data_IF_101214728121
#
_entry.id   IF_101214728121
#
_cell.length_a   1.000
_cell.length_b   1.000
_cell.length_c   1.000
_cell.angle_alpha   90.00
_cell.angle_beta   90.00
_cell.angle_gamma   90.00
#
_symmetry.space_group_name_H-M   'P 1'
#
loop_
_entity.id
_entity.type
_entity.pdbx_description
1 polymer ?
#
# COMPACT_ATOMS: atom_id res chain seq x y z
N UNK A 1 11.50 -28.11 -10.25
CA UNK A 1 12.04 -26.51 -9.48
C UNK A 1 13.01 -25.80 -10.88
N UNK A 2 12.14 -24.91 -11.90
CA UNK A 2 13.00 -24.55 -13.23
C UNK A 2 14.33 -23.81 -12.53
N UNK A 3 15.31 -23.31 -13.70
CA UNK A 3 16.40 -22.69 -13.63
C UNK A 3 16.19 -21.56 -14.60
N UNK A 4 14.94 -21.85 -15.06
CA UNK A 4 14.99 -20.81 -16.44
C UNK A 4 14.28 -19.44 -15.90
N UNK A 5 14.76 -18.46 -16.60
CA UNK A 5 14.48 -17.06 -16.58
C UNK A 5 12.80 -16.80 -16.75
N UNK A 6 12.85 -17.21 -18.32
CA UNK A 6 11.35 -17.64 -18.47
C UNK A 6 10.28 -18.17 -17.68
N UNK A 7 10.37 -19.25 -16.85
CA UNK A 7 9.81 -19.44 -16.09
C UNK A 7 9.43 -19.07 -14.71
N UNK A 8 10.68 -18.26 -14.49
CA UNK A 8 10.22 -16.95 -13.32
C UNK A 8 9.93 -15.70 -13.73
N UNK A 9 9.15 -15.38 -15.06
CA UNK A 9 8.59 -14.53 -15.44
C UNK A 9 7.42 -14.59 -15.61
N UNK A 10 7.10 -15.99 -16.36
CA UNK A 10 5.71 -16.24 -15.93
C UNK A 10 4.79 -16.60 -14.78
N UNK A 11 5.79 -17.08 -13.60
CA UNK A 11 5.30 -17.36 -12.15
C UNK A 11 5.41 -15.48 -11.91
N UNK A 12 5.79 -14.87 -12.28
CA UNK A 12 5.50 -13.39 -11.84
C UNK A 12 4.44 -12.95 -12.72
N UNK A 13 3.92 -13.13 -13.74
CA UNK A 13 2.66 -12.83 -14.04
C UNK A 13 1.70 -13.50 -13.50
N UNK A 14 1.48 -14.77 -13.56
CA UNK A 14 0.12 -15.38 -12.39
C UNK A 14 0.40 -14.81 -11.29
N UNK A 15 1.49 -14.68 -10.13
CA UNK A 15 1.30 -14.13 -9.10
C UNK A 15 1.04 -13.21 -9.34
N UNK A 16 1.28 -11.71 -10.69
CA UNK A 16 0.51 -10.82 -10.10
C UNK A 16 -0.83 -10.78 -10.75
N UNK A 17 -1.40 -11.56 -11.69
CA UNK A 17 -2.65 -11.69 -11.63
C UNK A 17 -3.56 -12.04 -10.35
N UNK A 18 -3.05 -13.04 -9.96
CA UNK A 18 -3.76 -13.31 -8.75
C UNK A 18 -3.43 -12.56 -7.45
N UNK A 19 -3.04 -12.11 -7.57
CA UNK A 19 -2.95 -10.91 -6.14
C UNK A 19 -4.59 -9.58 -5.73
N UNK A 20 -4.98 -10.03 -6.16
CA UNK A 20 -6.17 -9.48 -6.12
C UNK A 20 -6.86 -9.93 -4.94
N UNK A 21 -6.42 -10.75 -4.33
CA UNK A 21 -6.62 -11.29 -2.43
C UNK A 21 -6.45 -9.98 -2.12
N UNK A 22 -5.27 -9.12 -2.05
CA UNK A 22 -5.13 -7.67 -1.04
C UNK A 22 -5.97 -6.90 -1.27
N UNK A 23 -6.94 -7.10 -2.44
CA UNK A 23 -7.67 -5.41 -2.64
C UNK A 23 -9.38 -6.66 -2.02
N UNK A 24 -9.66 -8.05 -2.36
CA UNK A 24 -10.86 -8.41 -1.64
C UNK A 24 -10.65 -8.36 0.08
N UNK A 25 -9.43 -8.41 0.35
CA UNK A 25 -9.13 -8.25 2.25
C UNK A 25 -10.10 -7.03 2.30
N UNK A 26 -9.17 -5.85 1.81
CA UNK A 26 -9.97 -4.58 1.63
C UNK A 26 -11.49 -4.59 1.69
N UNK A 27 -12.05 -5.12 0.33
CA UNK A 27 -13.23 -4.75 0.32
C UNK A 27 -13.78 -5.57 1.58
N UNK A 28 -13.54 -6.94 1.97
CA UNK A 28 -14.21 -7.59 3.16
C UNK A 28 -14.64 -6.51 4.34
N UNK A 29 -13.29 -5.72 4.51
CA UNK A 29 -12.72 -5.04 5.92
C UNK A 29 -13.87 -3.71 5.69
N UNK A 30 -14.18 -3.51 4.20
CA UNK A 30 -15.00 -1.80 3.80
C UNK A 30 -16.98 -2.71 3.96
N UNK A 31 -17.28 -4.47 4.18
CA UNK A 31 -18.29 -4.44 4.03
C UNK A 31 -18.60 -4.73 6.02
N UNK A 32 -17.71 -4.63 6.51
CA UNK A 32 -18.50 -4.48 7.76
C UNK A 32 -19.22 -3.08 8.28
N UNK A 33 -20.38 -3.20 9.23
CA UNK A 33 -20.95 -3.07 9.55
C UNK A 33 -20.48 -1.35 10.16
N UNK A 34 -20.04 -1.17 11.19
CA UNK A 34 -19.36 0.08 11.75
C UNK A 34 -18.48 0.48 11.19
N UNK A 35 -18.05 1.82 11.48
CA UNK A 35 -16.91 2.15 10.64
C UNK A 35 -15.71 2.51 11.19
N UNK A 36 -16.02 2.04 13.04
CA UNK A 36 -15.03 2.01 14.20
C UNK A 36 -14.59 0.31 13.68
N UNK A 37 -14.93 -0.45 12.97
CA UNK A 37 -14.62 -2.08 12.61
C UNK A 37 -13.70 -1.89 11.65
N UNK A 38 -14.22 -0.64 10.59
CA UNK A 38 -13.83 -1.39 9.22
C UNK A 38 -12.50 0.09 9.54
N UNK A 39 -12.44 1.08 10.14
CA UNK A 39 -10.91 1.71 10.75
C UNK A 39 -9.86 0.77 11.08
N UNK A 40 -10.27 0.02 12.20
CA UNK A 40 -9.58 -0.92 13.00
C UNK A 40 -8.93 -1.84 11.84
N UNK A 41 -10.19 -2.86 10.87
CA UNK A 41 -9.87 -3.77 10.10
C UNK A 41 -8.45 -3.15 8.89
N UNK A 42 -8.68 -2.39 8.73
CA UNK A 42 -7.41 -1.30 7.80
C UNK A 42 -6.54 -1.20 8.36
N UNK A 43 -6.22 -1.08 9.61
CA UNK A 43 -5.06 -0.99 10.51
C UNK A 43 -4.27 -2.24 11.02
N UNK A 44 -5.07 -3.12 11.29
CA UNK A 44 -4.96 -4.58 11.15
C UNK A 44 -4.25 -5.37 9.43
N UNK A 45 -4.88 -5.09 8.35
CA UNK A 45 -4.35 -5.03 7.17
C UNK A 45 -3.08 -4.13 7.17
N UNK A 46 -2.72 -3.06 7.54
CA UNK A 46 -1.20 -2.98 7.51
C UNK A 46 -0.53 -3.24 8.40
N UNK A 47 -0.88 -3.73 9.36
CA UNK A 47 0.19 -4.43 10.96
C UNK A 47 0.24 -5.95 9.98
N UNK A 48 -0.71 -6.35 9.16
CA UNK A 48 -0.16 -7.72 8.50
C UNK A 48 0.94 -7.06 7.39
N UNK A 49 0.65 -6.52 6.82
CA UNK A 49 1.84 -6.06 5.30
C UNK A 49 3.04 -5.87 6.19
N UNK A 50 3.45 -5.24 7.46
CA UNK A 50 4.51 -4.69 8.03
C UNK A 50 5.11 -6.08 8.70
N UNK A 51 4.27 -7.01 9.44
CA UNK A 51 4.98 -7.56 9.70
C UNK A 51 5.15 -8.96 8.71
N UNK A 52 4.35 -8.86 7.50
CA UNK A 52 4.79 -9.95 6.63
C UNK A 52 6.13 -9.62 5.67
N UNK A 53 6.56 -8.50 5.22
CA UNK A 53 7.35 -7.65 4.90
C UNK A 53 8.67 -7.60 5.96
N UNK A 54 8.58 -7.89 7.22
CA UNK A 54 9.43 -8.05 8.47
C UNK A 54 10.06 -9.24 8.31
N UNK A 55 9.24 -10.57 8.54
CA UNK A 55 9.01 -11.64 8.94
C UNK A 55 9.35 -12.34 7.74
N UNK A 56 8.97 -12.27 6.48
CA UNK A 56 9.16 -13.00 5.26
C UNK A 56 10.23 -12.64 4.52
N UNK A 57 11.12 -11.93 4.94
CA UNK A 57 12.65 -11.61 3.92
C UNK A 57 14.05 -12.71 5.30
N UNK A 58 12.92 -12.38 6.38
CA UNK A 58 14.26 -12.84 7.32
C UNK A 58 13.75 -14.45 7.48
N UNK A 59 12.87 -14.90 7.53
CA UNK A 59 12.81 -16.26 6.94
C UNK A 59 13.18 -17.13 5.88
N UNK A 60 13.11 -16.48 4.94
CA UNK A 60 13.46 -16.60 3.86
C UNK A 60 14.88 -16.84 3.64
N UNK A 61 15.95 -15.36 4.22
CA UNK A 61 17.42 -15.77 4.03
C UNK A 61 17.63 -16.92 4.97
N UNK A 62 17.05 -16.83 6.16
CA UNK A 62 17.34 -18.29 7.15
C UNK A 62 17.06 -19.35 6.54
N UNK A 63 16.04 -19.63 5.54
CA UNK A 63 16.04 -21.21 4.82
C UNK A 63 17.19 -21.27 3.62
N UNK A 64 17.43 -19.98 3.03
CA UNK A 64 18.06 -19.94 1.92
C UNK A 64 19.94 -20.19 2.12
N UNK A 65 20.00 -20.08 3.54
CA UNK A 65 21.28 -20.04 4.19
C UNK A 65 21.31 -21.37 4.38
N UNK A 66 20.93 -21.88 5.19
CA UNK A 66 21.00 -23.18 5.82
C UNK A 66 20.37 -24.87 4.30
N UNK A 67 21.12 -24.56 3.50
CA UNK A 67 20.89 -25.23 2.46
C UNK A 67 22.24 -26.35 2.37
N UNK A 68 21.60 -27.56 1.92
CA UNK A 68 22.79 -28.66 2.19
C UNK A 68 23.30 -28.92 0.86
N UNK A 69 24.82 -29.20 0.80
CA UNK A 69 25.65 -29.02 -0.50
C UNK A 69 24.99 -29.72 -1.56
N UNK A 70 24.61 -29.00 -2.88
CA UNK A 70 24.17 -29.61 -3.90
C UNK A 70 22.35 -29.02 -4.10
N UNK A 71 21.73 -28.38 -2.98
CA UNK A 71 20.57 -27.72 -3.24
C UNK A 71 20.56 -26.63 -3.53
N UNK A 72 19.43 -25.51 -4.47
CA UNK A 72 19.99 -24.37 -4.97
C UNK A 72 19.10 -23.75 -3.81
N UNK A 73 19.94 -22.65 -3.14
CA UNK A 73 19.29 -21.60 -2.39
C UNK A 73 18.06 -21.31 -2.27
N UNK A 74 17.02 -21.10 -3.17
CA UNK A 74 16.49 -20.77 -3.43
C UNK A 74 14.58 -21.83 -2.96
N UNK A 75 15.67 -23.20 -3.22
CA UNK A 75 14.09 -24.19 -3.39
C UNK A 75 13.94 -23.84 -1.83
N UNK A 76 14.22 -24.20 -1.06
CA UNK A 76 13.41 -24.13 0.69
C UNK A 76 12.65 -23.21 0.83
N UNK A 77 12.91 -21.71 0.32
CA UNK A 77 12.18 -20.54 0.66
C UNK A 77 11.00 -20.71 -0.42
N UNK A 78 10.84 -21.47 -1.80
CA UNK A 78 10.24 -21.66 -2.35
C UNK A 78 9.19 -22.43 -1.67
N UNK A 79 9.45 -23.73 -0.99
CA UNK A 79 8.61 -24.80 -0.81
C UNK A 79 7.12 -24.42 0.33
N UNK A 80 8.29 -23.19 1.56
CA UNK A 80 7.96 -22.52 2.56
C UNK A 80 7.14 -21.87 1.35
N UNK A 81 7.28 -20.99 0.64
CA UNK A 81 6.09 -19.92 0.15
C UNK A 81 4.82 -20.91 -0.32
N UNK A 82 4.76 -22.02 -1.14
CA UNK A 82 4.00 -22.96 -1.39
C UNK A 82 3.48 -23.07 -0.13
N UNK A 83 3.78 -24.07 1.11
CA UNK A 83 3.00 -24.89 2.09
C UNK A 83 2.41 -23.22 2.84
N UNK A 84 2.81 -22.16 3.09
CA UNK A 84 1.86 -21.03 3.83
C UNK A 84 1.03 -20.27 2.37
N UNK A 85 0.91 -20.42 1.26
CA UNK A 85 -0.15 -20.34 0.37
C UNK A 85 -1.22 -21.32 0.39
N UNK A 86 -0.74 -22.44 0.40
CA UNK A 86 -2.01 -23.81 0.62
C UNK A 86 -2.45 -23.89 1.95
N UNK A 87 -1.85 -23.39 3.37
CA UNK A 87 -2.19 -22.75 4.71
C UNK A 87 -3.65 -21.82 4.26
N UNK A 88 -2.76 -20.78 3.62
CA UNK A 88 -3.32 -19.64 3.19
C UNK A 88 -5.15 -19.78 2.83
N UNK A 89 -4.82 -20.85 1.58
CA UNK A 89 -5.89 -21.18 0.92
C UNK A 89 -7.00 -22.02 1.79
N UNK A 90 -6.35 -22.83 2.15
CA UNK A 90 -7.28 -23.76 3.51
C UNK A 90 -7.90 -22.68 4.60
N UNK A 91 -7.02 -21.93 4.73
CA UNK A 91 -7.33 -21.34 6.31
C UNK A 91 -8.67 -20.21 5.76
N UNK A 92 -8.80 -19.68 4.67
CA UNK A 92 -9.84 -19.10 3.73
C UNK A 92 -10.80 -19.58 3.34
N UNK A 93 -10.75 -20.64 2.72
CA UNK A 93 -11.68 -21.89 2.46
C UNK A 93 -12.60 -22.33 3.93
N UNK A 94 -11.72 -22.80 5.05
CA UNK A 94 -12.81 -22.84 5.78
C UNK A 94 -13.77 -22.21 6.83
N UNK A 95 -13.01 -21.32 7.24
CA UNK A 95 -12.73 -20.16 8.19
C UNK A 95 -13.53 -18.70 7.50
N UNK A 96 -13.27 -18.09 6.42
CA UNK A 96 -13.29 -17.13 5.50
C UNK A 96 -15.18 -17.04 5.39
N UNK A 97 -16.00 -16.13 6.57
CA UNK A 97 -17.63 -16.61 6.35
C UNK A 97 -17.59 -15.55 4.96
N UNK A 98 -18.79 -15.65 3.91
CA UNK A 98 -19.45 -14.62 3.61
C UNK A 98 -19.64 -13.30 3.66
N UNK A 99 -19.20 -12.34 3.50
CA UNK A 99 -19.66 -10.72 3.61
C UNK A 99 -20.47 -9.95 3.32
N UNK A 100 -20.81 -10.47 1.41
CA UNK A 100 -21.51 -10.21 0.72
C UNK A 100 -23.10 -10.68 0.57
N UNK A 101 -24.15 -10.59 0.98
CA UNK A 101 -25.11 -11.32 0.66
C UNK A 101 -25.75 -11.18 -0.55
N UNK A 102 -26.33 -12.62 -1.46
CA UNK A 102 -26.53 -12.30 -2.37
C UNK A 102 -27.68 -11.35 -2.74
N UNK A 103 -28.53 -10.62 -2.37
CA UNK A 103 -28.89 -9.73 -2.63
C UNK A 103 -28.84 -8.69 -2.78
N UNK A 104 -27.32 -8.55 -2.06
CA UNK A 104 -26.02 -6.78 -2.36
C UNK A 104 -25.12 -7.51 -3.17
N UNK A 105 -25.48 -8.42 -4.16
CA UNK A 105 -24.57 -8.63 -5.46
C UNK A 105 -25.16 -7.93 -6.43
N UNK A 106 -23.80 -7.14 -7.33
CA UNK A 106 -24.20 -6.37 -8.50
C UNK A 106 -24.67 -8.00 -9.56
N UNK A 107 -25.52 -7.78 -9.93
CA UNK A 107 -26.37 -8.68 -11.30
C UNK A 107 -25.26 -9.15 -12.31
N UNK A 108 -24.74 -8.55 -12.76
CA UNK A 108 -23.69 -8.93 -14.09
C UNK A 108 -22.24 -8.21 -14.00
N UNK A 109 -21.31 -8.73 -14.03
CA UNK A 109 -19.93 -7.68 -14.06
C UNK A 109 -19.71 -7.37 -15.39
N UNK A 110 -19.40 -6.08 -15.23
CA UNK A 110 -20.04 -5.40 -16.97
C UNK A 110 -19.20 -5.87 -18.11
N UNK A 111 -19.73 -6.44 -19.36
CA UNK A 111 -19.05 -7.26 -20.28
C UNK A 111 -19.37 -6.19 -21.13
N UNK A 112 -18.57 -5.34 -21.66
CA UNK A 112 -18.74 -4.42 -22.94
C UNK A 112 -17.10 -3.85 -22.82
N UNK A 113 -16.50 -3.40 -23.55
CA UNK A 113 -14.91 -2.91 -24.53
C UNK A 113 -15.35 -1.50 -23.92
N UNK A 114 -16.25 -0.91 -23.53
CA UNK A 114 -16.49 0.57 -22.34
C UNK A 114 -16.03 0.47 -21.23
N UNK A 115 -16.65 -1.15 -20.49
CA UNK A 115 -16.41 -1.63 -19.07
C UNK A 115 -15.27 -1.76 -18.71
N UNK A 116 -14.32 -2.59 -19.79
CA UNK A 116 -13.04 -3.28 -19.32
C UNK A 116 -12.39 -1.58 -19.45
N UNK A 117 -12.56 -0.80 -20.55
CA UNK A 117 -11.86 0.55 -20.70
C UNK A 117 -11.63 1.13 -19.21
N UNK A 118 -13.11 1.23 -18.52
CA UNK A 118 -13.39 2.03 -17.29
C UNK A 118 -12.97 1.18 -15.86
N UNK A 119 -12.23 0.20 -16.19
CA UNK A 119 -11.44 -0.89 -15.18
C UNK A 119 -9.58 -0.90 -15.63
N UNK A 120 -9.52 -0.31 -16.70
CA UNK A 120 -8.18 -0.54 -17.17
C UNK A 120 -7.20 0.50 -17.57
N UNK A 121 -8.35 1.71 -18.03
CA UNK A 121 -7.48 2.63 -18.31
C UNK A 121 -7.32 4.08 -17.25
N UNK A 122 -5.67 3.99 -16.42
CA UNK A 122 -5.48 5.00 -15.63
C UNK A 122 -6.61 6.16 -14.94
N UNK A 123 -6.85 7.09 -16.81
CA UNK A 123 -8.03 8.11 -16.29
C UNK A 123 -9.13 7.77 -15.76
N UNK A 124 -9.34 6.97 -16.39
CA UNK A 124 -11.29 5.96 -15.90
C UNK A 124 -10.69 5.68 -14.18
N UNK A 125 -9.96 4.99 -13.99
CA UNK A 125 -9.37 4.84 -12.20
C UNK A 125 -9.69 6.14 -11.65
N UNK A 126 -8.79 7.14 -11.58
CA UNK A 126 -8.58 8.61 -11.01
C UNK A 126 -10.43 8.95 -11.40
N UNK A 127 -10.83 8.77 -12.12
CA UNK A 127 -12.48 9.54 -12.14
C UNK A 127 -13.59 8.59 -11.28
N UNK A 128 -13.06 7.10 -10.95
CA UNK A 128 -14.23 6.40 -10.53
C UNK A 128 -15.16 5.86 -11.50
N UNK A 129 -14.74 5.87 -12.59
CA UNK A 129 -15.62 6.12 -13.69
C UNK A 129 -16.74 4.43 -13.37
N UNK A 130 -15.72 3.14 -13.38
CA UNK A 130 -16.96 2.41 -12.84
C UNK A 130 -18.12 1.95 -11.97
N UNK A 131 -17.53 3.09 -10.69
CA UNK A 131 -18.66 3.36 -9.47
C UNK A 131 -19.67 3.76 -10.00
N UNK A 132 -19.74 5.07 -11.07
CA UNK A 132 -20.31 6.07 -11.72
C UNK A 132 -21.70 5.09 -12.36
N UNK A 133 -21.39 4.15 -12.79
CA UNK A 133 -22.19 3.16 -14.01
C UNK A 133 -23.07 2.41 -13.03
N UNK A 134 -22.60 2.22 -11.37
CA UNK A 134 -23.92 1.14 -10.76
C UNK A 134 -24.62 1.61 -10.67
N UNK A 135 -26.14 0.55 -10.21
CA UNK A 135 -27.80 1.50 -10.06
C UNK A 135 -27.71 2.65 -9.02
N UNK A 136 -26.84 2.42 -8.23
CA UNK A 136 -26.83 3.35 -6.56
C UNK A 136 -25.41 4.17 -7.08
N UNK A 137 -25.77 4.99 -8.13
CA UNK A 137 -24.61 6.19 -8.68
C UNK A 137 -24.34 7.14 -7.24
N UNK A 138 -23.25 7.24 -6.94
CA UNK A 138 -23.03 8.22 -5.92
C UNK A 138 -23.32 9.03 -5.84
N UNK A 139 -23.67 10.18 -4.82
CA UNK A 139 -23.83 11.62 -5.26
C UNK A 139 -22.65 12.54 -5.80
N UNK A 140 -22.53 13.61 -6.06
CA UNK A 140 -21.63 14.36 -6.93
C UNK A 140 -20.68 14.82 -6.02
N UNK A 141 -20.94 15.17 -4.94
CA UNK A 141 -20.30 15.65 -3.66
C UNK A 141 -19.23 14.27 -3.21
N UNK A 142 -19.88 13.17 -2.64
CA UNK A 142 -19.34 11.42 -2.93
C UNK A 142 -18.64 11.62 -3.62
N UNK A 143 -18.74 11.45 -5.09
CA UNK A 143 -17.94 11.07 -6.40
C UNK A 143 -16.56 12.16 -6.08
N UNK A 144 -16.99 13.45 -5.79
CA UNK A 144 -15.84 14.57 -6.22
C UNK A 144 -14.28 13.91 -4.65
N UNK A 145 -15.22 13.96 -3.68
CA UNK A 145 -14.34 13.22 -2.39
C UNK A 145 -13.97 11.89 -2.99
N UNK A 146 -14.04 11.27 -3.64
CA UNK A 146 -13.55 9.54 -3.63
C UNK A 146 -12.53 10.08 -4.81
N UNK A 147 -12.40 10.62 -5.73
CA UNK A 147 -11.67 11.45 -6.56
C UNK A 147 -10.43 11.93 -5.98
N UNK A 148 -10.55 12.97 -5.23
CA UNK A 148 -9.33 13.58 -4.25
C UNK A 148 -8.76 12.67 -3.38
N UNK A 149 -9.51 11.99 -3.03
CA UNK A 149 -9.32 11.02 -1.99
C UNK A 149 -8.08 9.62 -3.05
N UNK A 150 -8.66 9.55 -4.25
CA UNK A 150 -7.58 8.92 -4.98
C UNK A 150 -6.62 9.27 -5.59
N UNK A 151 -6.73 10.63 -5.74
CA UNK A 151 -5.47 11.17 -6.21
C UNK A 151 -4.65 11.46 -5.47
N UNK A 152 -4.81 11.78 -3.79
CA UNK A 152 -4.01 12.10 -3.17
C UNK A 152 -3.31 10.50 -2.60
N UNK A 153 -4.23 9.46 -2.70
CA UNK A 153 -3.83 7.92 -2.53
C UNK A 153 -2.64 8.05 -3.37
N UNK A 154 -2.68 8.23 -4.51
CA UNK A 154 -1.47 7.79 -5.64
C UNK A 154 -0.38 8.87 -5.55
N UNK A 155 -0.64 9.56 -5.67
CA UNK A 155 0.08 10.52 -5.30
C UNK A 155 1.36 10.69 -4.13
N UNK A 156 0.49 10.43 -3.04
CA UNK A 156 1.41 9.47 -1.77
C UNK A 156 2.06 8.49 -2.27
N UNK A 157 1.25 7.47 -2.14
CA UNK A 157 2.52 5.91 -3.09
C UNK A 157 3.20 6.56 -3.95
N UNK A 158 3.29 7.42 -4.90
CA UNK A 158 4.33 7.53 -6.22
C UNK A 158 5.42 8.07 -5.76
N UNK A 159 5.61 8.93 -4.82
CA UNK A 159 6.64 9.54 -3.91
C UNK A 159 6.85 8.79 -2.60
N UNK A 160 6.17 8.28 -1.87
CA UNK A 160 6.60 7.14 -0.93
C UNK A 160 6.88 6.12 -1.51
N UNK A 161 7.00 5.38 -2.27
CA UNK A 161 7.76 4.02 -2.95
C UNK A 161 8.61 4.44 -3.75
N UNK A 162 8.80 5.60 -4.51
CA UNK A 162 10.37 6.46 -5.01
C UNK A 162 11.39 6.74 -4.28
N UNK A 163 11.03 6.90 -3.19
CA UNK A 163 11.75 7.53 -2.09
C UNK A 163 12.13 5.94 -1.15
N UNK A 164 11.31 5.42 -0.44
CA UNK A 164 11.46 3.97 -0.20
C UNK A 164 12.56 3.29 -0.76
N UNK A 165 12.04 3.03 -2.38
CA UNK A 165 13.47 2.52 -3.22
C UNK A 165 14.88 3.18 -3.03
N UNK A 166 14.58 4.17 -3.34
CA UNK A 166 15.74 5.13 -3.37
C UNK A 166 16.95 4.91 -2.04
N UNK A 167 16.15 5.05 -0.63
CA UNK A 167 16.69 4.97 0.48
C UNK A 167 18.06 3.47 0.31
N UNK A 168 17.65 2.84 -0.20
CA UNK A 168 18.76 1.11 -0.50
C UNK A 168 20.46 1.68 -1.18
N UNK A 169 19.70 2.94 -2.57
CA UNK A 169 21.29 3.19 -3.06
C UNK A 169 21.50 3.98 -2.15
N UNK A 170 20.65 5.21 -1.30
CA UNK A 170 21.30 6.12 -0.31
C UNK A 170 22.35 5.42 0.74
N UNK A 171 21.47 4.35 1.30
CA UNK A 171 22.23 3.75 2.25
C UNK A 171 23.71 2.64 2.04
N UNK A 172 23.56 2.45 1.01
CA UNK A 172 24.97 1.91 0.33
C UNK A 172 26.12 3.12 -0.07
N UNK A 173 25.60 3.88 -0.74
CA UNK A 173 26.54 4.57 -1.31
C UNK A 173 27.01 5.86 0.02
N UNK A 174 26.33 5.70 0.92
CA UNK A 174 27.05 7.28 1.85
C UNK A 174 27.02 6.44 3.13
N UNK A 175 26.52 4.78 3.67
CA UNK A 175 26.86 4.55 4.49
C UNK A 175 27.89 3.27 4.23
N UNK A 176 28.03 2.66 2.85
CA UNK A 176 28.67 1.56 2.85
C UNK A 176 27.86 0.38 2.97
N UNK A 177 26.64 0.66 3.84
CA UNK A 177 25.76 -0.41 3.82
C UNK A 177 26.03 -1.95 3.33
N UNK A 178 26.28 -3.08 3.64
CA UNK A 178 26.05 -4.50 3.33
C UNK A 178 24.58 -4.41 3.14
N UNK A 179 23.83 -5.55 2.39
CA UNK A 179 22.50 -5.73 1.86
C UNK A 179 21.83 -6.57 3.27
N UNK A 180 23.03 -7.29 4.09
CA UNK A 180 22.59 -7.54 5.57
C UNK A 180 22.23 -6.22 6.77
N UNK A 181 22.94 -5.23 6.44
CA UNK A 181 22.82 -4.02 6.98
C UNK A 181 21.10 -3.87 6.56
N UNK A 182 21.01 -3.07 5.62
CA UNK A 182 19.86 -2.76 4.67
C UNK A 182 18.59 -3.72 5.03
N UNK A 183 18.84 -5.30 5.28
CA UNK A 183 17.95 -6.15 5.77
C UNK A 183 17.10 -5.65 7.48
N UNK A 184 18.60 -5.50 7.65
CA UNK A 184 18.03 -5.22 9.69
C UNK A 184 17.48 -3.53 9.37
N UNK A 185 17.96 -2.97 8.86
CA UNK A 185 17.31 -1.23 8.79
C UNK A 185 16.29 -1.92 8.32
N UNK A 186 15.20 -2.37 7.35
CA UNK A 186 13.78 -2.80 6.83
C UNK A 186 13.21 -3.87 7.74
N UNK A 187 14.02 -4.42 8.28
CA UNK A 187 13.22 -4.85 9.83
C UNK A 187 12.63 -4.13 10.91
N UNK A 188 13.47 -3.49 11.30
CA UNK A 188 13.27 -2.15 12.08
C UNK A 188 12.42 -1.31 11.69
N UNK A 189 12.14 -0.70 10.41
CA UNK A 189 11.29 -0.11 9.88
C UNK A 189 10.15 -0.51 10.34
N UNK A 190 9.83 -2.12 9.83
CA UNK A 190 8.64 -3.16 9.35
C UNK A 190 8.08 -3.03 11.08
N UNK A 191 8.63 -3.32 12.14
CA UNK A 191 8.91 -3.62 13.23
C UNK A 191 8.00 -2.33 13.69
N UNK A 192 8.97 -1.11 13.61
CA UNK A 192 8.02 -0.18 13.91
C UNK A 192 7.11 0.57 13.83
N UNK A 193 6.58 0.05 12.16
CA UNK A 193 5.50 0.53 11.45
C UNK A 193 4.30 -0.16 12.21
N UNK A 194 4.42 -1.67 12.14
CA UNK A 194 3.39 -3.06 12.78
C UNK A 194 2.99 -2.42 14.46
N UNK A 195 3.81 -1.94 15.70
CA UNK A 195 3.47 -1.14 16.56
C UNK A 195 2.81 0.13 16.88
N UNK A 196 2.93 0.83 15.54
CA UNK A 196 1.93 2.17 15.53
C UNK A 196 1.07 1.65 14.64
N UNK A 197 0.53 0.39 13.88
CA UNK A 197 -0.65 0.74 13.16
C UNK A 197 -1.08 -0.40 14.18
N UNK A 198 -0.92 -1.07 15.11
CA UNK A 198 -1.60 -1.91 15.97
C UNK A 198 -1.63 -1.01 17.36
N UNK A 199 -1.12 -0.16 18.04
CA UNK A 199 -0.93 0.69 18.67
C UNK A 199 -2.07 2.16 18.31
N UNK A 200 -1.54 2.69 17.65
CA UNK A 200 -1.73 4.08 17.56
C UNK A 200 -2.80 4.43 16.20
N UNK A 201 -2.38 3.79 14.98
CA UNK A 201 -3.10 3.77 13.87
C UNK A 201 -4.40 3.21 14.01
N UNK A 202 -4.86 2.14 14.47
CA UNK A 202 -6.33 1.06 15.38
C UNK A 202 -6.48 2.15 16.08
N UNK A 203 -6.51 2.75 17.04
CA UNK A 203 -6.81 3.73 17.84
C UNK A 203 -7.75 4.99 17.30
N UNK A 204 -7.41 5.40 15.87
CA UNK A 204 -8.12 6.91 15.73
C UNK A 204 -9.36 6.71 15.23
N UNK A 205 -10.00 7.73 16.11
CA UNK A 205 -11.49 7.46 16.10
C UNK A 205 -11.88 8.33 14.74
N UNK A 206 -13.11 7.19 14.64
CA UNK A 206 -13.99 7.77 12.59
C UNK A 206 -13.76 9.40 12.82
N UNK A 207 -13.92 10.08 11.82
CA UNK A 207 -13.82 11.54 11.69
C UNK A 207 -12.07 12.16 11.65
N UNK A 208 -11.55 11.37 12.25
CA UNK A 208 -9.94 12.02 12.82
C UNK A 208 -9.02 11.90 11.29
N UNK A 209 -9.51 10.80 10.88
CA UNK A 209 -8.10 9.90 9.41
C UNK A 209 -7.45 10.84 8.39
N UNK A 210 -8.72 12.39 8.22
CA UNK A 210 -8.35 13.36 7.53
C UNK A 210 -6.82 13.89 8.26
N UNK A 211 -6.99 14.23 9.46
CA UNK A 211 -6.54 14.93 10.33
C UNK A 211 -4.99 14.07 10.80
N UNK A 212 -5.13 13.07 10.87
CA UNK A 212 -4.22 11.95 11.33
C UNK A 212 -3.32 11.97 9.78
N UNK A 213 -3.78 11.44 8.50
CA UNK A 213 -3.31 11.77 7.34
C UNK A 213 -2.59 13.31 7.29
N UNK A 214 -2.74 13.92 7.11
CA UNK A 214 -2.23 15.60 6.77
C UNK A 214 -1.08 15.54 8.02
N UNK A 215 -1.24 15.51 9.09
CA UNK A 215 -0.21 15.21 10.27
C UNK A 215 1.10 14.25 9.65
N UNK A 216 0.64 13.10 9.34
CA UNK A 216 1.09 12.10 8.69
C UNK A 216 1.98 12.56 7.59
N UNK A 217 1.79 13.51 6.45
CA UNK A 217 2.26 13.67 5.54
C UNK A 217 3.65 15.11 5.73
N UNK A 218 3.14 16.16 6.41
CA UNK A 218 3.39 17.15 7.20
C UNK A 218 4.68 16.24 7.26
N UNK A 219 4.88 15.37 8.57
CA UNK A 219 5.91 14.46 8.87
C UNK A 219 6.85 13.77 8.15
N UNK A 220 6.72 13.21 7.06
CA UNK A 220 7.36 13.13 5.75
C UNK A 220 8.85 13.80 5.37
N UNK A 221 7.68 14.94 5.31
CA UNK A 221 8.59 15.89 5.03
C UNK A 221 9.96 16.27 5.57
N UNK A 222 10.20 16.43 6.99
CA UNK A 222 11.51 16.33 7.71
C UNK A 222 12.08 15.23 7.92
N UNK A 223 11.39 14.04 7.79
CA UNK A 223 11.89 12.40 7.64
C UNK A 223 12.59 11.93 6.61
N UNK A 224 12.18 12.67 5.07
CA UNK A 224 12.78 12.25 4.10
C UNK A 224 13.71 13.36 4.00
N UNK A 225 13.91 15.04 4.49
CA UNK A 225 15.33 15.78 4.31
C UNK A 225 15.60 14.74 5.34
N UNK A 226 15.77 14.70 6.21
CA UNK A 226 16.51 13.75 7.38
C UNK A 226 17.23 12.93 6.70
N UNK A 227 16.61 12.00 6.33
CA UNK A 227 17.57 10.48 5.28
C UNK A 227 18.36 10.69 4.26
N UNK A 228 17.76 12.00 3.28
CA UNK A 228 18.38 12.83 2.43
C UNK A 228 19.44 13.52 2.44
N UNK A 229 19.73 13.99 3.65
CA UNK A 229 20.61 14.63 4.46
C UNK A 229 21.81 14.16 5.08
N UNK A 230 21.47 13.21 6.06
CA UNK A 230 22.24 12.17 6.84
C UNK A 230 23.34 11.87 6.84
N UNK A 231 24.36 12.63 7.68
CA UNK A 231 25.87 12.44 7.54
C UNK A 231 26.25 11.35 8.68
N UNK A 232 25.05 10.89 9.47
CA UNK A 232 25.36 9.98 10.52
C UNK A 232 24.24 9.34 10.75
N UNK A 233 24.56 7.74 11.36
CA UNK A 233 23.69 7.20 12.03
C UNK A 233 22.14 7.55 12.58
N UNK A 234 22.77 8.79 13.38
CA UNK A 234 21.67 8.72 14.46
C UNK A 234 21.03 9.70 13.80
N UNK A 235 21.47 10.89 12.33
CA UNK A 235 20.41 11.36 11.55
C UNK A 235 19.75 10.26 11.31
N UNK A 236 19.79 9.65 10.01
CA UNK A 236 19.38 8.51 9.33
C UNK A 236 18.46 7.76 10.15
N UNK A 237 19.09 6.84 11.69
CA UNK A 237 18.01 6.66 12.21
C UNK A 237 16.78 7.70 12.78
N UNK A 238 16.93 8.98 13.18
CA UNK A 238 15.77 9.53 13.37
C UNK A 238 15.03 10.03 12.57
N UNK A 239 15.03 9.92 11.26
CA UNK A 239 14.57 9.87 9.49
C UNK A 239 13.83 8.78 9.34
N UNK A 240 14.20 7.64 9.78
CA UNK A 240 14.18 6.14 9.20
C UNK A 240 12.48 5.95 10.28
N UNK A 241 12.48 6.31 11.54
CA UNK A 241 11.59 6.66 12.67
C UNK A 241 10.63 7.39 12.21
N UNK A 242 10.74 8.62 12.19
CA UNK A 242 9.39 9.59 11.54
C UNK A 242 9.39 8.85 10.39
N UNK A 243 9.37 8.70 9.49
CA UNK A 243 9.25 8.12 8.34
C UNK A 243 8.51 6.63 8.35
N UNK A 244 9.01 5.98 9.52
CA UNK A 244 8.06 4.56 9.98
C UNK A 244 6.35 4.96 10.16
N UNK A 245 6.51 6.24 11.32
CA UNK A 245 5.41 6.56 12.61
C UNK A 245 4.34 7.16 11.15
N UNK A 246 4.87 7.95 10.12
CA UNK A 246 4.20 8.42 9.10
C UNK A 246 3.69 7.49 8.26
N UNK A 247 4.29 6.49 7.38
CA UNK A 247 4.28 5.58 6.86
C UNK A 247 2.59 4.72 7.26
N UNK A 248 3.17 4.13 8.26
CA UNK A 248 1.90 3.70 9.30
C UNK A 248 0.46 3.80 9.04
N UNK A 249 0.68 5.01 9.40
CA UNK A 249 -0.93 5.79 9.23
C UNK A 249 -1.39 6.16 7.73
N UNK A 250 -0.91 6.91 7.20
CA UNK A 250 -1.34 7.15 5.72
C UNK A 250 -2.41 6.00 4.99
N UNK A 251 -1.32 4.63 4.67
CA UNK A 251 -2.38 4.31 3.56
C UNK A 251 -4.02 3.42 4.65
N UNK A 252 -3.69 3.06 5.88
CA UNK A 252 -4.88 2.64 6.53
C UNK A 252 -6.09 3.48 6.76
N UNK A 253 -5.61 5.37 7.03
CA UNK A 253 -6.93 5.99 7.22
C UNK A 253 -6.87 6.52 5.90
N UNK A 254 -6.29 6.28 4.84
CA UNK A 254 -7.25 6.72 3.37
C UNK A 254 -7.77 5.63 2.90
N UNK A 255 -7.61 4.51 3.20
CA UNK A 255 -8.62 3.20 3.06
C UNK A 255 -9.88 2.99 3.67
N UNK A 256 -9.48 3.92 5.24
CA UNK A 256 -10.51 3.78 5.85
C UNK A 256 -11.25 4.14 5.28
N UNK A 257 -10.71 5.81 4.77
CA UNK A 257 -11.87 6.97 4.36
C UNK A 257 -12.56 6.59 2.93
N UNK A 258 -11.87 6.25 2.20
CA UNK A 258 -12.57 5.25 1.31
C UNK A 258 -13.64 4.48 1.19
N UNK A 259 -13.13 3.29 2.15
CA UNK A 259 -13.97 2.77 2.23
C UNK A 259 -15.88 3.07 2.77
N UNK A 260 -15.71 4.31 3.38
CA UNK A 260 -16.97 4.63 3.61
C UNK A 260 -18.16 5.09 2.65
N UNK A 261 -17.55 5.12 1.33
CA UNK A 261 -17.99 5.68 0.19
C UNK A 261 -18.63 4.52 -1.21
N UNK A 262 -19.40 4.67 -1.82
CA UNK A 262 -20.12 3.55 -2.23
C UNK A 262 -21.06 2.79 -1.73
N UNK A 263 -22.35 2.25 -2.10
CA UNK A 263 -23.09 1.66 -1.69
C UNK A 263 -22.35 -0.05 -1.53
N UNK A 264 -23.26 -1.13 -0.61
CA UNK A 264 -22.72 -2.19 -0.21
C UNK A 264 -22.33 -3.04 -1.17
N UNK A 265 -22.91 -3.20 -2.75
CA UNK A 265 -22.66 -3.99 -4.27
C UNK A 265 -21.18 -3.18 -4.67
N UNK A 266 -20.97 -2.07 -3.67
CA UNK A 266 -19.63 -1.29 -5.61
C UNK A 266 -18.53 -1.48 -4.10
N UNK A 267 -18.44 -2.19 -3.17
CA UNK A 267 -17.38 -2.22 -2.13
C UNK A 267 -16.06 -2.34 -2.84
N UNK A 268 -16.47 -3.43 -3.39
CA UNK A 268 -15.07 -4.45 -4.50
C UNK A 268 -14.70 -3.28 -5.01
N UNK A 269 -15.50 -2.77 -6.19
CA UNK A 269 -14.89 -1.78 -7.04
C UNK A 269 -14.16 -0.76 -6.60
N UNK A 270 -14.82 -0.04 -5.35
CA UNK A 270 -14.16 1.32 -5.00
C UNK A 270 -12.82 0.74 -4.79
N UNK A 271 -12.43 -0.51 -3.32
CA UNK A 271 -11.27 -0.81 -2.76
C UNK A 271 -10.28 -1.07 -4.04
N UNK A 272 -10.83 -1.96 -5.26
CA UNK A 272 -10.10 -2.40 -5.98
C UNK A 272 -9.88 -1.17 -7.03
N UNK A 273 -10.22 0.17 -7.40
CA UNK A 273 -9.72 0.98 -7.93
C UNK A 273 -9.01 1.68 -6.99
N UNK A 274 -9.04 2.12 -5.82
CA UNK A 274 -7.48 2.78 -4.67
C UNK A 274 -6.45 1.64 -4.84
N UNK A 275 -6.47 0.44 -4.52
CA UNK A 275 -5.54 -0.13 -4.95
C UNK A 275 -4.95 -0.20 -6.32
N UNK A 276 -5.88 -0.59 -7.31
CA UNK A 276 -5.20 -0.14 -8.71
C UNK A 276 -3.88 1.06 -8.61
N UNK A 277 -4.93 2.17 -8.68
CA UNK A 277 -4.17 3.22 -8.31
C UNK A 277 -2.71 3.20 -7.54
N UNK A 278 -3.30 2.72 -6.37
CA UNK A 278 -1.61 2.57 -5.29
C UNK A 278 -0.53 1.75 -5.96
N UNK A 279 -1.17 0.54 -6.98
CA UNK A 279 -0.07 -0.47 -7.89
C UNK A 279 0.69 0.11 -9.07
N UNK A 280 -0.27 1.26 -9.86
CA UNK A 280 0.21 2.16 -10.62
C UNK A 280 1.31 3.13 -10.06
N UNK A 281 1.09 3.87 -9.04
CA UNK A 281 2.09 4.52 -8.22
C UNK A 281 3.23 3.91 -7.97
N UNK A 282 3.18 2.76 -7.32
CA UNK A 282 4.20 1.83 -7.45
C UNK A 282 5.15 1.05 -8.39
N UNK A 283 4.46 1.01 -9.22
CA UNK A 283 5.09 0.77 -10.64
C UNK A 283 6.06 2.43 -11.41
N UNK A 284 5.79 3.28 -11.19
CA UNK A 284 5.47 4.33 -11.79
C UNK A 284 6.67 4.96 -10.78
N UNK A 285 6.63 5.43 -9.49
CA UNK A 285 7.50 5.81 -8.83
C UNK A 285 8.78 5.96 -8.38
N UNK A 286 9.66 4.46 -7.92
CA UNK A 286 10.63 3.97 -8.18
C UNK A 286 11.64 4.15 -9.32
N UNK A 287 11.05 4.54 -10.71
CA UNK A 287 11.45 4.48 -11.93
C UNK A 287 11.87 6.00 -11.98
N UNK A 288 11.15 6.78 -11.71
CA UNK A 288 11.33 8.62 -11.68
C UNK A 288 12.13 9.06 -10.90
N UNK A 289 12.10 8.08 -9.20
CA UNK A 289 12.96 8.89 -8.01
C UNK A 289 14.37 7.93 -8.46
N UNK A 290 14.26 6.99 -8.72
CA UNK A 290 16.04 6.68 -9.51
C UNK A 290 16.28 7.18 -10.17
N UNK A 291 15.69 7.58 -11.40
CA UNK A 291 16.47 8.79 -12.67
C UNK A 291 16.65 9.66 -11.98
N UNK A 292 15.63 10.52 -11.01
CA UNK A 292 16.13 11.80 -10.26
C UNK A 292 17.49 11.36 -9.05
N UNK A 293 17.55 10.43 -8.25
CA UNK A 293 19.01 9.96 -7.58
C UNK A 293 20.20 10.03 -8.41
N UNK A 294 20.08 9.46 -9.61
CA UNK A 294 20.98 9.28 -10.23
C UNK A 294 21.41 10.24 -11.22
N UNK A 295 21.09 11.38 -11.80
CA UNK A 295 21.09 12.20 -12.68
C UNK A 295 21.59 13.92 -11.94
N UNK A 296 20.88 14.13 -10.46
CA UNK A 296 21.17 14.98 -9.87
C UNK A 296 21.44 14.65 -8.14
N UNK A 297 21.29 13.54 -8.26
CA UNK A 297 21.96 13.03 -6.72
C UNK A 297 21.49 13.15 -5.56
N UNK A 298 21.84 12.61 -4.76
CA UNK A 298 20.53 11.93 -3.27
C UNK A 298 19.84 13.00 -2.65
N UNK A 299 21.04 14.27 -2.26
CA UNK A 299 20.42 15.24 -1.16
C UNK A 299 19.27 16.13 -2.74
N UNK A 300 19.56 16.29 -3.90
CA UNK A 300 18.64 17.09 -4.77
C UNK A 300 16.99 15.88 -4.84
N UNK A 301 17.42 14.62 -5.12
CA UNK A 301 16.57 13.81 -5.14
C UNK A 301 15.57 13.79 -3.61
N UNK A 302 15.90 13.20 -3.11
CA UNK A 302 15.07 13.83 -1.29
C UNK A 302 14.47 14.87 -0.98
N UNK A 303 15.30 16.25 -1.03
CA UNK A 303 14.44 17.66 -1.37
C UNK A 303 13.16 17.46 -2.10
N UNK A 304 13.35 17.51 -3.47
CA UNK A 304 12.50 17.91 -4.32
C UNK A 304 11.37 16.76 -3.81
N UNK A 305 12.01 15.47 -3.83
CA UNK A 305 10.30 14.47 -3.33
C UNK A 305 10.23 14.64 -2.23
N UNK A 306 10.55 15.07 -0.96
CA UNK A 306 10.48 15.60 0.12
C UNK A 306 9.45 16.94 -0.03
N UNK A 307 9.62 17.98 -0.62
CA UNK A 307 8.64 18.87 -1.04
C UNK A 307 7.39 19.15 -1.90
N UNK A 308 7.82 17.56 -2.33
CA UNK A 308 6.54 17.19 -3.42
C UNK A 308 5.50 17.00 -2.68
N UNK A 309 5.28 16.25 -1.69
CA UNK A 309 4.39 15.80 -0.11
C UNK A 309 3.72 17.04 0.08
N UNK A 310 3.61 18.78 -0.45
CA UNK A 310 2.61 19.62 -0.13
C UNK A 310 1.76 19.29 -1.09
N UNK A 311 1.85 18.92 -2.43
CA UNK A 311 0.59 18.54 -3.25
C UNK A 311 -0.44 17.80 -3.02
N UNK A 312 0.05 16.30 -2.30
CA UNK A 312 -1.32 15.83 -1.63
C UNK A 312 -1.88 16.63 -0.87
N UNK A 313 -0.90 17.31 0.16
CA UNK A 313 -2.08 18.27 0.89
C UNK A 313 -2.51 19.12 0.62
N UNK A 314 -1.94 19.75 -0.56
CA UNK A 314 -3.17 20.76 -1.03
C UNK A 314 -4.54 20.74 -1.53
N UNK A 315 -4.63 19.10 -2.45
CA UNK A 315 -5.71 18.76 -2.68
C UNK A 315 -6.38 18.33 -1.66
N UNK A 316 -5.90 17.79 -0.32
CA UNK A 316 -6.80 17.69 0.83
C UNK A 316 -7.51 18.99 1.03
N UNK A 317 -7.47 20.05 0.71
CA UNK A 317 -8.51 21.23 0.69
C UNK A 317 -9.30 21.24 -0.16
N UNK A 318 -9.81 20.60 -1.21
CA UNK A 318 -10.72 20.46 -2.34
C UNK A 318 -11.81 19.32 -1.55
N UNK A 319 -11.38 18.34 -0.20
CA UNK A 319 -12.28 17.93 0.61
C UNK A 319 -13.83 18.39 0.75
N UNK A 320 -14.90 18.35 0.31
CA UNK A 320 -16.32 18.41 1.13
C UNK A 320 -16.33 18.32 2.02
N UNK A 321 -16.87 19.07 3.04
CA UNK A 321 -16.98 18.01 4.23
C UNK A 321 -18.68 17.67 4.32
N UNK A 322 -18.40 15.98 4.31
CA UNK A 322 -19.20 15.41 4.52
C UNK A 322 -20.44 15.70 5.38
N UNK A 323 -21.80 16.20 4.84
CA UNK A 323 -22.64 16.14 5.81
C UNK A 323 -23.02 14.81 6.71
N UNK A 324 -22.75 15.06 7.76
CA UNK A 324 -23.23 13.79 8.54
C UNK A 324 -25.03 14.08 8.60
N UNK A 325 -25.58 13.20 7.92
CA UNK A 325 -26.61 12.02 8.22
C UNK A 325 -26.52 11.97 9.48
N UNK A 326 -27.60 12.13 10.28
CA UNK A 326 -27.88 11.88 11.83
C UNK A 326 -28.66 11.00 11.94
#
# INVERSE_FOLDING_TARGET
MSRSFGIFLISRIIGGLSKGNVSLCTAIIADLPSLKNRSKGMAMIGVAFSLGFTIGPMVGAYFAMNTTNGELFYIRPALLALLLAVIDLIFIFLLLPETLPKENRVSSIIFGFQGVSDLLSPVSLFHFSAVTRGKDRPTQESLQNLRVLGLVYFLYLFLFSGLEYTISFLTHQRFQFSSMQQGKMFFFIGITMAVIQGGYARRIKPGNEVKAVKRAIILLMPAFLLIGWANSLTMLGCGLLLYSFAAAIVVPCLSSLVSTYGSASQKGTVMGILRSLGALARAVGPILSATLYWLIGAEACFTICSVSFLIPLIYFRRLKATRKEE
#
